data_IF_146455510875
#
_entry.id   IF_146455510875
#
_cell.length_a   1.000
_cell.length_b   1.000
_cell.length_c   1.000
_cell.angle_alpha   90.00
_cell.angle_beta   90.00
_cell.angle_gamma   90.00
#
_symmetry.space_group_name_H-M   'P 1'
#
loop_
_entity.id
_entity.type
_entity.pdbx_description
1 polymer ?
#
# COMPACT_ATOMS: atom_id res chain seq x y z
N UNK A 1 -17.57 -27.35 11.71
CA UNK A 1 -18.89 -26.17 11.72
C UNK A 1 -18.95 -25.72 13.24
N UNK A 2 -18.65 -25.80 14.12
CA UNK A 2 -18.52 -25.53 15.08
C UNK A 2 -17.68 -24.39 15.42
N UNK A 3 -16.04 -24.13 15.12
CA UNK A 3 -15.76 -22.66 14.90
C UNK A 3 -16.08 -21.27 14.80
N UNK A 4 -16.97 -21.48 14.05
CA UNK A 4 -17.64 -19.66 13.37
C UNK A 4 -18.36 -19.42 14.44
N UNK A 5 -19.51 -20.01 15.91
CA UNK A 5 -19.83 -19.31 16.82
C UNK A 5 -19.38 -18.76 17.69
N UNK A 6 -17.83 -18.99 18.02
CA UNK A 6 -17.08 -18.50 19.16
C UNK A 6 -15.86 -17.60 18.82
N UNK A 7 -16.29 -16.99 17.11
CA UNK A 7 -15.24 -15.85 17.31
C UNK A 7 -15.71 -14.83 17.32
N UNK A 8 -14.97 -13.93 18.25
CA UNK A 8 -15.06 -12.17 18.85
C UNK A 8 -14.64 -11.45 17.28
N UNK A 9 -15.66 -11.23 16.58
CA UNK A 9 -15.49 -10.50 15.06
C UNK A 9 -16.44 -9.09 15.33
N UNK A 10 -15.61 -7.94 15.66
CA UNK A 10 -15.98 -7.16 15.50
C UNK A 10 -15.89 -6.04 14.92
N UNK A 11 -17.52 -6.02 14.17
CA UNK A 11 -18.18 -4.96 12.92
C UNK A 11 -17.73 -3.56 13.56
N UNK A 12 -16.65 -2.64 12.89
CA UNK A 12 -17.13 -1.02 12.87
C UNK A 12 -17.92 -0.46 11.30
N UNK A 13 -18.49 0.28 11.41
CA UNK A 13 -19.12 1.00 10.54
C UNK A 13 -18.55 2.41 10.40
N UNK A 14 -17.81 2.88 9.46
CA UNK A 14 -17.63 3.92 9.63
C UNK A 14 -17.85 5.32 8.31
N UNK A 15 -18.44 6.08 8.52
CA UNK A 15 -19.03 6.98 7.57
C UNK A 15 -17.89 7.75 6.41
N UNK A 16 -18.38 8.21 5.59
CA UNK A 16 -17.60 8.86 4.81
C UNK A 16 -16.68 10.18 5.50
N UNK A 17 -15.51 9.98 5.18
CA UNK A 17 -14.05 11.18 5.93
C UNK A 17 -14.38 10.82 7.06
N UNK A 18 -14.85 9.68 7.90
CA UNK A 18 -14.00 9.49 8.99
C UNK A 18 -12.99 8.63 8.96
N UNK A 19 -11.75 9.16 9.89
CA UNK A 19 -10.55 8.28 10.19
C UNK A 19 -10.49 6.90 10.97
N UNK A 20 -10.32 5.84 10.14
CA UNK A 20 -10.26 4.51 10.35
C UNK A 20 -9.10 4.30 11.61
N UNK A 21 -8.44 4.44 11.37
CA UNK A 21 -6.97 4.90 12.11
C UNK A 21 -5.78 5.88 11.62
N UNK A 22 -4.77 6.54 12.33
CA UNK A 22 -3.81 7.12 12.01
C UNK A 22 -2.45 6.30 11.53
N UNK A 23 -1.25 6.52 10.90
CA UNK A 23 -0.14 6.28 10.90
C UNK A 23 0.67 6.74 12.17
N UNK A 24 1.40 5.38 12.63
CA UNK A 24 1.82 4.92 14.04
C UNK A 24 0.96 5.15 14.82
N UNK A 25 0.22 4.14 15.06
CA UNK A 25 -1.23 3.94 15.96
C UNK A 25 -0.63 2.31 16.06
N UNK A 26 -0.94 1.77 17.29
CA UNK A 26 -0.53 0.20 17.48
C UNK A 26 -1.52 -0.49 16.71
N UNK A 27 -1.10 -1.67 15.95
CA UNK A 27 -1.56 -2.52 15.43
C UNK A 27 -2.23 -3.67 16.31
N UNK A 28 -2.86 -3.69 16.75
CA UNK A 28 -3.41 -4.45 17.79
C UNK A 28 -4.56 -5.63 17.37
N UNK A 29 -5.20 -5.36 15.92
CA UNK A 29 -6.00 -5.88 15.22
C UNK A 29 -5.73 -6.48 13.83
N UNK A 30 -5.69 -7.82 13.37
CA UNK A 30 -5.93 -7.62 12.29
C UNK A 30 -7.24 -7.07 11.50
N UNK A 31 -7.30 -5.89 10.80
CA UNK A 31 -8.78 -5.38 10.26
C UNK A 31 -8.70 -5.62 8.56
N UNK A 32 -9.87 -5.95 8.24
CA UNK A 32 -10.20 -5.93 7.11
C UNK A 32 -11.42 -5.48 6.58
N UNK A 33 -11.17 -4.74 5.22
CA UNK A 33 -12.25 -4.07 4.76
C UNK A 33 -13.04 -4.44 3.78
N UNK A 34 -14.57 -4.64 4.40
CA UNK A 34 -15.55 -5.94 4.42
C UNK A 34 -16.43 -5.44 3.35
N UNK A 35 -16.65 -4.06 3.55
CA UNK A 35 -17.77 -3.60 2.38
C UNK A 35 -16.96 -2.27 2.31
N UNK A 36 -17.52 -0.96 1.24
CA UNK A 36 -17.35 0.11 1.03
C UNK A 36 -15.38 0.10 0.31
N UNK A 37 -14.94 1.29 0.09
CA UNK A 37 -13.64 1.83 0.41
C UNK A 37 -13.02 2.85 0.86
N UNK A 38 -11.48 2.16 1.30
CA UNK A 38 -11.04 3.31 2.26
C UNK A 38 -9.97 3.82 1.49
N UNK A 39 -9.77 4.68 1.46
CA UNK A 39 -8.07 6.13 1.67
C UNK A 39 -7.14 5.91 2.45
N UNK A 40 -5.98 5.08 2.25
CA UNK A 40 -4.72 4.95 2.61
C UNK A 40 -3.98 6.02 2.37
N UNK A 41 -3.21 6.89 3.28
CA UNK A 41 -2.41 7.98 3.14
C UNK A 41 -0.75 7.39 3.60
N UNK A 42 0.07 7.42 2.75
CA UNK A 42 1.54 7.38 3.40
C UNK A 42 2.37 8.43 3.23
N UNK A 43 2.98 9.49 4.47
CA UNK A 43 4.04 10.23 4.13
C UNK A 43 4.96 9.48 4.10
N UNK A 44 5.57 10.52 3.39
CA UNK A 44 7.13 10.62 2.64
C UNK A 44 8.12 12.01 3.00
N UNK A 45 8.93 11.52 3.01
CA UNK A 45 10.01 13.12 3.20
C UNK A 45 9.46 13.95 3.78
N UNK A 46 8.92 13.74 5.12
CA UNK A 46 8.58 14.73 6.66
C UNK A 46 7.24 14.93 5.99
N UNK A 47 6.63 14.43 5.24
CA UNK A 47 4.98 14.51 4.59
C UNK A 47 5.12 15.65 3.71
N UNK A 48 6.15 15.65 2.87
CA UNK A 48 6.45 16.85 1.71
C UNK A 48 5.96 15.88 0.42
N UNK A 49 5.92 14.59 0.73
CA UNK A 49 5.24 13.54 -0.50
C UNK A 49 4.53 12.35 0.17
N UNK A 50 3.21 12.52 -0.46
CA UNK A 50 1.94 11.76 0.73
C UNK A 50 1.41 10.83 -0.84
N UNK A 51 1.73 9.75 -0.75
CA UNK A 51 1.30 8.38 -1.40
C UNK A 51 0.09 8.32 -0.89
N UNK A 52 -1.09 8.17 -2.05
CA UNK A 52 -2.57 8.40 -1.52
C UNK A 52 -2.90 6.74 -2.32
N UNK A 53 -4.12 6.00 -1.87
CA UNK A 53 -4.18 4.55 -2.75
C UNK A 53 -5.79 4.49 -2.43
N UNK A 54 -6.54 4.17 -3.10
CA UNK A 54 -7.85 3.35 -2.18
C UNK A 54 -7.67 2.04 -1.96
N UNK A 55 -8.13 1.61 -1.15
CA UNK A 55 -8.35 0.22 -1.05
C UNK A 55 -9.84 -0.26 -1.10
N UNK A 56 -10.43 -1.46 -1.61
CA UNK A 56 -11.46 -1.88 -1.71
C UNK A 56 -11.98 -3.09 -1.13
N UNK A 57 -12.78 -2.86 -1.25
CA UNK A 57 -13.47 -4.19 -0.46
C UNK A 57 -13.74 -5.38 -1.12
N UNK A 58 -13.49 -6.81 -1.00
CA UNK A 58 -12.81 -7.34 0.34
C UNK A 58 -11.23 -6.95 0.22
N UNK A 59 -10.66 -6.70 1.31
CA UNK A 59 -9.21 -6.90 1.26
C UNK A 59 -8.35 -6.81 2.73
N UNK A 60 -7.52 -7.34 3.23
CA UNK A 60 -6.85 -7.06 4.30
C UNK A 60 -5.95 -6.20 4.67
N UNK A 61 -5.88 -5.38 5.96
CA UNK A 61 -4.81 -4.49 6.21
C UNK A 61 -4.10 -4.44 6.75
N UNK A 62 -2.89 -4.11 6.19
CA UNK A 62 -1.25 -4.19 6.84
C UNK A 62 -1.48 -5.22 7.85
N UNK A 63 -1.58 -6.86 7.18
CA UNK A 63 -1.36 -8.06 8.02
C UNK A 63 0.25 -8.15 8.29
N UNK A 64 1.26 -7.07 7.56
CA UNK A 64 2.95 -7.34 7.89
C UNK A 64 3.05 -6.59 8.97
N UNK A 65 2.19 -5.62 9.68
CA UNK A 65 2.40 -5.27 11.06
C UNK A 65 1.59 -5.21 12.43
N UNK A 66 1.12 -6.55 12.35
CA UNK A 66 0.58 -6.94 13.23
C UNK A 66 1.84 -7.47 14.52
N UNK A 67 2.69 -8.34 13.46
CA UNK A 67 3.54 -9.08 14.36
C UNK A 67 4.88 -8.58 14.03
N UNK A 68 6.03 -8.82 14.64
CA UNK A 68 7.32 -8.56 14.15
C UNK A 68 8.01 -7.19 15.32
N UNK A 69 8.81 -6.72 14.77
CA UNK A 69 9.08 -5.50 15.37
C UNK A 69 9.09 -4.23 15.68
N UNK A 70 8.33 -4.12 14.28
CA UNK A 70 7.69 -2.63 13.91
C UNK A 70 5.42 -2.97 13.90
N UNK A 71 4.93 -2.90 15.26
CA UNK A 71 3.62 -2.83 15.38
C UNK A 71 2.55 -2.12 15.28
N UNK A 72 3.32 -1.07 13.96
CA UNK A 72 2.06 0.49 14.15
C UNK A 72 2.23 0.98 12.70
N UNK A 73 1.08 1.11 12.58
CA UNK A 73 0.63 1.45 11.19
C UNK A 73 1.29 2.05 10.58
N UNK A 74 1.73 1.81 9.24
CA UNK A 74 2.94 2.76 8.39
C UNK A 74 2.32 3.97 7.25
N UNK A 75 0.72 3.74 7.22
CA UNK A 75 -0.24 5.14 7.04
C UNK A 75 -1.05 5.34 7.64
N UNK A 76 -1.96 6.67 7.09
CA UNK A 76 -3.38 6.99 7.82
C UNK A 76 -4.60 6.15 7.04
N UNK A 77 -6.00 5.80 7.86
CA UNK A 77 -6.64 5.02 6.72
C UNK A 77 -7.93 5.84 6.96
N UNK A 78 -8.67 6.37 5.97
CA UNK A 78 -9.95 7.32 6.27
C UNK A 78 -10.97 6.20 5.20
N UNK A 79 -11.83 6.22 5.76
CA UNK A 79 -13.21 6.03 4.92
C UNK A 79 -13.61 6.79 3.67
N UNK A 80 -13.40 6.52 2.27
CA UNK A 80 -13.74 6.84 1.05
C UNK A 80 -15.09 7.12 0.96
N UNK A 81 -15.68 5.95 1.07
CA UNK A 81 -17.43 5.47 1.42
C UNK A 81 -17.51 5.48 2.61
N UNK A 82 -18.77 5.13 3.24
CA UNK A 82 -19.41 3.81 3.56
C UNK A 82 -18.32 2.64 3.82
N UNK A 83 -17.93 2.16 5.00
CA UNK A 83 -16.88 1.47 5.07
C UNK A 83 -17.56 0.28 6.10
N UNK A 84 -17.59 -0.62 6.15
CA UNK A 84 -17.69 -1.82 6.66
C UNK A 84 -16.07 -2.66 6.96
N UNK A 85 -15.96 -2.41 8.33
CA UNK A 85 -14.24 -3.10 8.98
C UNK A 85 -14.89 -4.27 9.77
N UNK A 86 -13.87 -5.02 9.70
CA UNK A 86 -13.74 -6.02 10.23
C UNK A 86 -12.70 -6.30 11.22
N UNK A 87 -12.79 -6.95 12.23
CA UNK A 87 -11.28 -6.75 13.36
C UNK A 87 -11.21 -7.96 13.99
N UNK A 88 -10.26 -8.51 14.31
CA UNK A 88 -10.01 -9.72 15.42
C UNK A 88 -8.62 -9.19 15.65
N UNK A 89 -8.81 -9.71 17.59
CA UNK A 89 -7.18 -8.97 18.11
C UNK A 89 -6.26 -10.00 17.74
N UNK A 90 -5.25 -9.69 17.60
CA UNK A 90 -3.65 -10.31 17.46
C UNK A 90 -4.17 -11.76 18.35
N UNK A 91 -4.37 -12.00 19.75
CA UNK A 91 -4.35 -12.82 20.44
C UNK A 91 -5.29 -14.16 19.46
N UNK A 92 -6.52 -13.86 19.48
CA UNK A 92 -7.22 -14.51 18.56
C UNK A 92 -6.78 -14.69 16.95
N UNK A 93 -6.06 -13.96 16.58
CA UNK A 93 -5.28 -14.76 14.89
C UNK A 93 -4.43 -15.74 15.55
N UNK A 94 -3.41 -15.59 16.29
CA UNK A 94 -2.64 -16.16 16.71
C UNK A 94 -3.12 -17.92 16.99
N UNK A 95 -4.72 -17.79 17.50
CA UNK A 95 -4.84 -18.94 18.02
C UNK A 95 -5.89 -19.49 16.90
N UNK A 96 -6.45 -19.05 16.00
CA UNK A 96 -6.77 -19.23 14.38
C UNK A 96 -5.47 -20.14 13.74
N UNK A 97 -4.58 -19.37 13.64
CA UNK A 97 -3.11 -19.59 12.99
C UNK A 97 -2.53 -21.51 13.60
N UNK A 98 -2.96 -21.23 15.45
CA UNK A 98 -2.52 -22.48 15.98
C UNK A 98 -3.75 -23.63 15.53
N UNK A 99 -4.54 -23.57 15.27
CA UNK A 99 -5.76 -24.64 15.09
C UNK A 99 -6.11 -24.88 13.81
N UNK A 100 -6.07 -23.80 12.37
CA UNK A 100 -6.34 -24.11 11.42
C UNK A 100 -4.53 -23.62 10.14
N UNK A 101 -4.01 -25.20 9.71
CA UNK A 101 -3.64 -24.95 9.06
C UNK A 101 -3.53 -24.48 7.93
N UNK A 102 -4.84 -24.07 7.28
CA UNK A 102 -4.46 -22.98 5.98
C UNK A 102 -4.40 -21.54 6.08
N UNK A 103 -5.08 -21.68 7.49
CA UNK A 103 -4.88 -19.81 7.86
C UNK A 103 -3.51 -19.96 7.95
N UNK A 104 -2.71 -20.73 8.64
CA UNK A 104 -1.20 -20.76 9.25
C UNK A 104 -0.41 -20.43 7.87
N UNK A 105 -0.52 -21.48 6.65
CA UNK A 105 -0.06 -21.33 5.68
C UNK A 105 -0.60 -20.09 4.41
N UNK A 106 -1.70 -19.33 4.32
CA UNK A 106 -2.00 -18.41 4.31
C UNK A 106 -1.34 -17.13 4.25
N UNK A 107 -1.40 -16.91 6.24
CA UNK A 107 -0.03 -15.89 6.39
C UNK A 107 1.29 -16.27 5.61
N UNK A 108 1.38 -17.14 6.27
CA UNK A 108 3.46 -17.44 5.74
C UNK A 108 3.23 -17.04 4.21
N UNK A 109 2.64 -17.27 3.33
CA UNK A 109 2.91 -17.07 2.28
C UNK A 109 2.45 -15.93 2.36
N UNK A 110 1.54 -15.13 2.47
CA UNK A 110 1.28 -13.72 2.08
C UNK A 110 2.85 -13.14 2.86
N UNK A 111 3.13 -13.23 3.98
CA UNK A 111 4.25 -12.80 4.30
C UNK A 111 5.53 -12.98 3.93
N UNK A 112 6.03 -14.34 3.21
CA UNK A 112 6.88 -14.67 2.47
C UNK A 112 6.47 -13.65 1.54
N UNK A 113 5.77 -13.30 0.62
CA UNK A 113 5.59 -12.89 -1.09
C UNK A 113 6.39 -11.29 -0.24
N UNK A 114 5.62 -10.71 0.40
CA UNK A 114 6.42 -9.40 0.58
C UNK A 114 7.81 -9.13 1.25
N UNK A 115 7.51 -9.96 1.60
CA UNK A 115 9.31 -9.83 2.17
C UNK A 115 10.42 -10.00 0.81
N UNK A 116 9.63 -11.24 -0.12
CA UNK A 116 10.46 -11.22 -1.47
C UNK A 116 9.90 -10.22 -2.72
N UNK A 117 8.92 -9.20 -2.11
CA UNK A 117 8.74 -8.31 -2.81
C UNK A 117 9.80 -6.76 -2.39
N UNK A 118 9.84 -7.00 -1.53
CA UNK A 118 10.87 -5.74 -0.94
C UNK A 118 12.57 -6.06 -1.26
N UNK A 119 13.04 -7.40 -1.21
CA UNK A 119 14.52 -7.93 -1.89
C UNK A 119 14.16 -7.27 -2.79
N UNK A 120 13.59 -7.72 -3.98
CA UNK A 120 13.52 -7.43 -5.70
C UNK A 120 13.21 -6.35 -5.98
N UNK A 121 12.87 -5.58 -4.97
CA UNK A 121 12.41 -3.72 -5.55
C UNK A 121 13.71 -3.68 -4.92
N UNK A 122 14.66 -3.51 -3.89
CA UNK A 122 16.14 -3.17 -3.34
C UNK A 122 17.10 -3.64 -4.59
N UNK A 123 16.91 -4.77 -4.72
CA UNK A 123 17.77 -4.99 -5.99
C UNK A 123 17.82 -3.80 -7.33
N UNK A 124 16.29 -3.70 -7.74
CA UNK A 124 15.81 -2.90 -8.78
C UNK A 124 15.87 -1.61 -8.47
N UNK A 125 16.19 -0.99 -7.47
CA UNK A 125 16.45 0.08 -6.37
C UNK A 125 18.13 0.71 -6.93
N UNK A 126 18.56 -0.38 -6.78
CA UNK A 126 20.18 -0.13 -6.71
C UNK A 126 20.52 0.02 -8.34
N UNK A 127 20.23 -1.30 -9.26
CA UNK A 127 20.53 -1.57 -10.41
C UNK A 127 19.83 -0.89 -11.63
N UNK A 128 18.46 0.00 -11.61
CA UNK A 128 17.18 0.28 -12.32
C UNK A 128 17.69 1.41 -13.06
N UNK A 129 17.33 1.68 -14.17
CA UNK A 129 17.80 3.08 -14.70
C UNK A 129 16.56 3.75 -14.03
N UNK A 130 17.11 5.10 -14.30
CA UNK A 130 15.89 6.10 -13.68
C UNK A 130 14.59 6.26 -14.06
N UNK A 131 14.50 5.61 -15.39
CA UNK A 131 13.20 5.88 -15.61
C UNK A 131 11.95 4.62 -15.10
N UNK A 132 13.03 3.72 -13.91
CA UNK A 132 11.72 2.53 -13.16
C UNK A 132 11.93 2.85 -11.88
N UNK A 133 12.31 3.89 -11.57
CA UNK A 133 12.25 4.34 -9.75
C UNK A 133 11.05 4.50 -9.75
N UNK A 134 10.15 5.66 -10.38
CA UNK A 134 8.92 5.77 -9.80
C UNK A 134 8.21 4.78 -9.56
N UNK A 135 8.45 3.24 -10.66
CA UNK A 135 7.23 2.09 -10.81
C UNK A 135 8.29 1.19 -9.95
N UNK A 136 9.17 1.50 -9.07
CA UNK A 136 9.93 0.27 -7.98
C UNK A 136 9.31 1.23 -6.96
N UNK A 137 8.93 2.59 -6.27
CA UNK A 137 8.51 3.51 -5.11
C UNK A 137 6.90 2.66 -5.19
N UNK A 138 6.30 2.76 -6.10
CA UNK A 138 4.88 2.69 -6.15
C UNK A 138 4.48 0.99 -5.86
N UNK A 139 5.03 0.11 -6.24
CA UNK A 139 5.15 -1.19 -6.41
C UNK A 139 5.37 -1.41 -4.55
N UNK A 140 6.46 -0.88 -4.44
CA UNK A 140 6.82 -1.39 -2.54
C UNK A 140 5.62 -0.95 -2.33
N UNK A 141 5.17 0.35 -1.94
CA UNK A 141 4.18 1.08 -1.45
C UNK A 141 3.11 1.17 -1.31
N UNK A 142 2.77 -0.10 -2.22
CA UNK A 142 0.96 -0.01 -2.52
C UNK A 142 0.85 -1.56 -2.74
N UNK A 143 -0.42 -1.66 -2.12
CA UNK A 143 -0.86 -3.25 -2.46
C UNK A 143 -1.08 -3.90 -3.31
N UNK A 144 -1.71 -5.29 -4.07
CA UNK A 144 -1.70 -5.16 -5.66
C UNK A 144 -3.06 -5.22 -5.87
N UNK A 145 -3.94 -5.17 -5.22
CA UNK A 145 -4.76 -4.32 -5.16
C UNK A 145 -5.72 -2.89 -5.49
N UNK A 146 -4.30 -2.11 -4.88
CA UNK A 146 -4.81 -0.77 -4.97
C UNK A 146 -4.70 0.06 -5.94
N UNK A 147 -5.94 0.84 -6.05
CA UNK A 147 -6.56 1.39 -7.08
C UNK A 147 -6.24 2.93 -6.89
N UNK A 148 -7.01 3.90 -7.58
CA UNK A 148 -6.76 5.82 -7.72
C UNK A 148 -5.48 5.84 -7.19
N UNK A 149 -4.69 5.09 -7.55
CA UNK A 149 -3.13 5.82 -6.78
C UNK A 149 -2.97 7.17 -7.52
N UNK A 150 -2.48 8.24 -6.22
CA UNK A 150 -1.85 9.36 -6.26
C UNK A 150 -0.85 9.91 -5.83
N UNK A 151 0.12 10.14 -5.87
CA UNK A 151 1.09 11.05 -5.34
C UNK A 151 1.01 12.28 -5.24
N UNK A 152 0.90 13.07 -4.12
CA UNK A 152 0.35 13.96 -3.91
C UNK A 152 2.55 14.88 -3.23
N UNK A 153 2.74 16.16 -4.18
CA UNK A 153 4.19 16.34 -4.30
C UNK A 153 4.74 17.64 -4.55
N UNK A 154 5.64 17.90 -3.56
CA UNK A 154 7.01 19.16 -4.06
C UNK A 154 7.74 18.69 -4.85
N UNK A 155 7.92 19.05 -5.82
CA UNK A 155 8.99 18.77 -6.93
C UNK A 155 9.89 18.58 -6.35
N UNK A 156 10.75 19.61 -5.96
CA UNK A 156 12.38 19.21 -4.92
C UNK A 156 11.96 17.67 -3.75
N UNK A 157 11.14 17.39 -3.63
CA UNK A 157 11.27 16.37 -2.64
C UNK A 157 10.95 15.10 -3.18
N UNK A 158 10.04 14.98 -4.20
CA UNK A 158 10.26 14.11 -5.35
C UNK A 158 10.85 13.99 -5.75
N UNK A 159 11.84 14.70 -6.43
CA UNK A 159 13.35 14.49 -6.94
C UNK A 159 14.04 13.95 -6.34
N UNK A 160 14.01 14.15 -5.13
CA UNK A 160 15.31 13.66 -3.98
C UNK A 160 14.64 12.70 -3.11
N UNK A 161 13.45 12.45 -3.69
CA UNK A 161 12.93 10.69 -2.83
C UNK A 161 13.27 9.85 -4.02
N UNK A 162 12.84 10.09 -5.73
CA UNK A 162 13.76 9.19 -6.87
C UNK A 162 15.08 9.45 -7.08
N UNK A 163 15.82 9.86 -6.32
CA UNK A 163 17.46 10.28 -6.65
C UNK A 163 17.83 11.04 -7.90
N UNK A 164 17.09 11.42 -8.38
CA UNK A 164 16.39 12.31 -10.02
C UNK A 164 17.05 13.91 -9.90
N UNK A 165 17.59 14.69 -11.12
CA UNK A 165 18.11 15.45 -11.14
C UNK A 165 16.54 15.80 -11.72
N UNK A 166 16.34 17.45 -11.81
CA UNK A 166 14.70 17.84 -12.08
C UNK A 166 14.65 17.75 -13.30
N UNK A 167 15.34 17.88 -14.41
CA UNK A 167 15.22 17.85 -15.41
C UNK A 167 15.47 16.28 -16.18
N UNK A 168 15.49 14.96 -15.55
CA UNK A 168 15.69 13.79 -15.77
C UNK A 168 14.39 13.67 -15.22
N UNK A 169 13.72 14.03 -13.87
CA UNK A 169 12.06 13.64 -13.50
C UNK A 169 11.19 14.16 -14.38
N UNK A 170 11.91 15.60 -14.88
CA UNK A 170 10.34 16.38 -15.53
C UNK A 170 10.37 15.33 -16.91
N UNK A 171 11.68 14.96 -17.65
CA UNK A 171 11.88 13.94 -18.47
C UNK A 171 10.78 12.69 -18.28
N UNK A 172 10.88 11.90 -17.15
CA UNK A 172 10.23 10.87 -16.99
C UNK A 172 8.67 11.39 -16.72
N UNK A 173 8.78 11.86 -15.97
CA UNK A 173 7.02 12.36 -16.09
C UNK A 173 6.74 12.54 -17.27
N UNK A 174 7.23 13.31 -18.08
CA UNK A 174 6.51 13.24 -19.92
C UNK A 174 6.40 12.32 -20.48
N UNK A 175 7.46 11.55 -20.72
CA UNK A 175 7.77 10.60 -21.00
C UNK A 175 6.41 9.16 -20.53
N UNK A 176 6.27 9.29 -19.61
CA UNK A 176 4.80 8.25 -18.85
C UNK A 176 3.58 9.11 -19.09
N UNK A 177 3.86 10.29 -19.50
CA UNK A 177 2.34 10.97 -19.92
C UNK A 177 2.31 10.90 -21.27
N UNK A 178 2.98 10.57 -22.04
CA UNK A 178 2.82 10.46 -23.64
C UNK A 178 2.17 9.49 -23.82
N UNK A 179 2.79 8.16 -22.57
CA UNK A 179 2.43 6.97 -22.94
C UNK A 179 0.63 6.23 -21.86
N UNK A 180 0.50 7.50 -21.72
CA UNK A 180 -1.05 7.26 -20.80
C UNK A 180 -0.45 6.25 -19.47
N UNK A 181 0.60 6.63 -19.12
CA UNK A 181 0.50 5.53 -17.74
C UNK A 181 0.69 6.30 -16.28
N UNK A 182 0.75 8.14 -16.87
CA UNK A 182 0.63 8.51 -15.72
C UNK A 182 -0.01 9.93 -15.99
N UNK A 183 -0.81 10.83 -14.94
CA UNK A 183 -1.04 11.99 -15.36
C UNK A 183 -0.41 13.06 -14.20
N UNK A 184 -0.34 14.55 -14.63
CA UNK A 184 0.67 15.31 -13.80
C UNK A 184 -0.39 16.59 -14.00
N UNK A 185 -0.44 17.07 -13.25
CA UNK A 185 -0.33 18.32 -12.85
C UNK A 185 0.54 19.27 -12.03
N UNK A 186 1.76 18.79 -12.05
CA UNK A 186 2.80 19.74 -11.22
C UNK A 186 2.75 19.55 -9.98
N UNK A 187 1.63 18.99 -9.11
CA UNK A 187 1.84 18.85 -7.56
C UNK A 187 0.91 17.88 -7.51
N UNK A 188 0.35 16.92 -8.02
CA UNK A 188 -0.56 15.86 -7.89
C UNK A 188 0.04 15.24 -8.95
N UNK A 189 0.73 13.92 -9.20
CA UNK A 189 1.04 12.39 -9.81
C UNK A 189 0.05 11.73 -10.25
N UNK A 190 -1.16 11.47 -10.71
CA UNK A 190 -2.05 10.24 -11.05
C UNK A 190 -1.28 9.07 -11.59
N UNK A 191 -1.60 7.98 -11.19
CA UNK A 191 -1.66 6.59 -11.64
C UNK A 191 -2.79 5.92 -12.06
N UNK A 192 -3.35 5.86 -13.18
CA UNK A 192 -4.62 5.68 -13.15
C UNK A 192 -4.61 3.58 -13.25
N UNK A 193 -3.79 3.06 -13.59
CA UNK A 193 -3.59 2.02 -13.74
C UNK A 193 -1.80 1.47 -12.88
N UNK A 194 -2.38 0.92 -11.81
CA UNK A 194 -0.99 0.42 -11.47
C UNK A 194 -0.42 -0.81 -12.23
N UNK A 195 -1.20 -1.92 -12.36
CA UNK A 195 -0.41 -2.67 -13.33
C UNK A 195 0.46 -2.22 -14.59
N UNK A 196 0.01 -1.37 -15.43
CA UNK A 196 0.65 -0.70 -16.64
C UNK A 196 2.03 0.13 -15.84
N UNK A 197 1.82 0.63 -14.99
CA UNK A 197 3.16 1.16 -14.62
C UNK A 197 3.98 0.53 -13.63
N UNK A 198 4.06 -0.68 -13.52
CA UNK A 198 4.48 -1.56 -12.52
C UNK A 198 5.23 -2.60 -13.63
N UNK A 199 4.45 -2.79 -15.11
CA UNK A 199 5.15 -3.62 -16.15
C UNK A 199 6.31 -2.76 -16.77
N UNK A 200 6.27 -1.21 -16.16
CA UNK A 200 7.70 -0.99 -16.68
C UNK A 200 8.63 -1.31 -16.08
N UNK A 201 8.68 -1.90 -15.17
CA UNK A 201 9.91 -2.84 -14.57
C UNK A 201 10.45 -4.12 -15.25
N UNK A 202 9.85 -4.40 -15.76
CA UNK A 202 9.98 -5.38 -16.70
C UNK A 202 10.95 -6.15 -17.73
N UNK A 203 10.57 -4.28 -18.34
CA UNK A 203 11.59 -3.88 -19.57
C UNK A 203 12.66 -3.86 -19.34
N UNK A 204 13.60 -4.85 -20.22
CA UNK A 204 15.08 -4.56 -20.26
C UNK A 204 15.36 -3.05 -20.36
N UNK A 205 16.09 -2.35 -19.34
CA UNK A 205 16.76 -1.07 -19.58
C UNK A 205 17.63 -1.21 -20.84
N UNK A 206 17.44 0.11 -21.12
CA UNK A 206 17.97 0.65 -22.73
C UNK A 206 19.62 0.49 -22.70
#
# INVERSE_FOLDING_TARGET
>A
MELIEKVPFHFLKFEEGQTIFKAGEQTEFMRFVVSGQAQAETALCGGNVTLIQTITAPDVIAPDFLFGRITTYPFSLTAKTECGIMQLSKAYVVSIMQSDKICLLNMLNYLSRNAQKGDVSYKRMLSSDTSQRLAVMVFMLTGHRSQDIRIRYKQKDLCKLLGLRRSAMLELISELETRGVVLDNGTELQIPDRQQLVAELVKPGK
#
